data_IF_327248635880
#
_entry.id   IF_327248635880
#
_cell.length_a   1.000
_cell.length_b   1.000
_cell.length_c   1.000
_cell.angle_alpha   90.00
_cell.angle_beta   90.00
_cell.angle_gamma   90.00
#
_symmetry.space_group_name_H-M   'P 1'
#
loop_
_entity.id
_entity.type
_entity.pdbx_description
1 polymer ?
#
# COMPACT_ATOMS: atom_id res chain seq x y z
N UNK A 1 -17.76 2.44 -15.72
CA UNK A 1 -18.06 1.53 -14.12
C UNK A 1 -18.88 1.21 -14.36
N UNK A 2 -20.31 2.00 -14.23
CA UNK A 2 -21.66 1.74 -13.51
C UNK A 2 -22.12 0.42 -14.19
N UNK A 3 -22.76 0.62 -15.55
CA UNK A 3 -22.67 -0.80 -16.30
C UNK A 3 -21.65 -2.11 -16.79
N UNK A 4 -20.58 -1.48 -16.52
CA UNK A 4 -19.58 -2.75 -16.71
C UNK A 4 -19.73 -3.23 -18.57
N UNK A 5 -19.76 -1.78 -19.48
CA UNK A 5 -19.67 -2.05 -21.03
C UNK A 5 -18.56 -2.59 -21.40
N UNK A 6 -18.22 -3.34 -21.62
CA UNK A 6 -16.63 -3.99 -22.67
C UNK A 6 -16.17 -3.03 -23.56
N UNK A 7 -17.15 -2.67 -24.53
CA UNK A 7 -17.38 -1.85 -25.52
C UNK A 7 -16.80 -0.55 -25.43
N UNK A 8 -16.54 0.25 -24.00
CA UNK A 8 -16.47 1.53 -23.32
C UNK A 8 -14.96 1.55 -22.95
N UNK A 9 -14.78 -0.23 -22.47
CA UNK A 9 -13.41 -0.41 -21.96
C UNK A 9 -12.40 -0.20 -23.13
N UNK A 10 -13.11 -1.24 -24.42
CA UNK A 10 -11.66 -1.23 -25.67
C UNK A 10 -12.20 0.08 -26.13
N UNK A 11 -12.97 1.10 -26.18
CA UNK A 11 -12.98 2.61 -27.15
C UNK A 11 -11.98 3.33 -26.23
N UNK A 12 -11.80 2.88 -24.66
CA UNK A 12 -10.90 3.76 -23.76
C UNK A 12 -9.52 3.26 -24.09
N UNK A 13 -9.41 1.89 -24.27
CA UNK A 13 -7.96 1.72 -24.20
C UNK A 13 -7.52 2.28 -25.93
N UNK A 14 -8.37 2.14 -27.23
CA UNK A 14 -7.57 2.86 -28.19
C UNK A 14 -7.59 4.05 -28.05
N UNK A 15 -8.27 4.87 -27.56
CA UNK A 15 -7.92 6.25 -27.30
C UNK A 15 -7.12 6.36 -26.65
N UNK A 16 -6.47 5.85 -25.58
CA UNK A 16 -5.06 5.91 -24.79
C UNK A 16 -4.13 5.85 -25.96
N UNK A 17 -3.87 4.72 -26.04
CA UNK A 17 -3.04 3.59 -26.36
C UNK A 17 -2.56 3.26 -28.24
N UNK A 18 -3.76 3.72 -28.23
CA UNK A 18 -3.97 3.22 -30.27
C UNK A 18 -4.39 2.26 -30.67
N UNK A 19 -4.27 1.02 -29.54
CA UNK A 19 -4.76 -0.06 -29.40
C UNK A 19 -4.88 -0.80 -28.05
N UNK A 20 -5.67 -2.34 -28.07
CA UNK A 20 -6.03 -2.91 -26.45
C UNK A 20 -4.96 -3.89 -25.72
N UNK A 21 -3.94 -3.82 -27.23
CA UNK A 21 -2.79 -4.83 -26.79
C UNK A 21 -1.58 -3.80 -25.71
N UNK A 22 -1.50 -2.29 -26.73
CA UNK A 22 -0.72 -1.28 -26.48
C UNK A 22 -1.26 -0.93 -24.92
N UNK A 23 -2.68 -1.04 -24.16
CA UNK A 23 -3.13 -0.36 -23.09
C UNK A 23 -2.80 -1.41 -22.23
N UNK A 24 -2.85 -2.84 -22.86
CA UNK A 24 -3.05 -3.90 -21.87
C UNK A 24 -1.47 -4.17 -21.29
N UNK A 25 -0.70 -3.73 -22.06
CA UNK A 25 1.17 -3.56 -21.56
C UNK A 25 0.94 -2.13 -20.39
N UNK A 26 0.27 -1.21 -20.41
CA UNK A 26 0.34 0.04 -19.76
C UNK A 26 -0.39 -0.44 -18.18
N UNK A 27 -1.43 -1.53 -18.61
CA UNK A 27 -2.26 -2.06 -17.36
C UNK A 27 -0.82 -3.16 -16.76
N UNK A 28 -0.50 -4.07 -17.23
CA UNK A 28 0.52 -4.58 -17.10
C UNK A 28 1.52 -3.94 -15.80
N UNK A 29 2.36 -2.76 -16.41
CA UNK A 29 3.53 -2.16 -15.93
C UNK A 29 2.63 -1.00 -14.69
N UNK A 30 1.33 -0.75 -15.00
CA UNK A 30 0.57 -0.07 -13.86
C UNK A 30 0.54 -1.20 -12.52
N UNK A 31 -0.02 -2.44 -12.68
CA UNK A 31 0.02 -3.33 -11.34
C UNK A 31 1.22 -3.68 -11.02
N UNK A 32 2.56 -3.79 -12.04
CA UNK A 32 3.92 -4.48 -11.04
C UNK A 32 4.82 -2.89 -10.58
N UNK A 33 4.08 -1.86 -10.77
CA UNK A 33 4.26 -0.52 -9.73
C UNK A 33 3.33 -0.61 -8.89
N UNK A 34 2.28 -1.15 -8.83
CA UNK A 34 1.52 -1.04 -7.76
C UNK A 34 1.92 -2.30 -6.71
N UNK A 35 3.07 -2.82 -6.53
CA UNK A 35 3.24 -4.38 -6.03
C UNK A 35 2.33 -5.98 -6.77
N UNK A 36 1.65 -5.68 -7.51
CA UNK A 36 0.80 -6.95 -8.06
C UNK A 36 2.10 -8.16 -8.41
N UNK A 37 1.67 -9.27 -8.10
CA UNK A 37 2.65 -9.88 -8.47
C UNK A 37 2.37 -11.61 -9.02
N UNK A 38 0.77 -11.47 -8.34
CA UNK A 38 0.17 -12.60 -9.32
C UNK A 38 -0.86 -12.06 -10.40
N UNK A 39 -0.54 -10.89 -11.17
CA UNK A 39 -1.70 -10.15 -12.10
C UNK A 39 -0.74 -10.22 -13.54
N UNK A 40 -1.89 -10.70 -14.55
CA UNK A 40 -1.55 -10.52 -16.02
C UNK A 40 -2.94 -10.18 -16.59
N UNK A 41 -2.97 -8.52 -17.21
CA UNK A 41 -3.72 -7.91 -18.05
C UNK A 41 -3.61 -8.56 -19.48
N UNK A 42 -4.71 -9.22 -20.37
CA UNK A 42 -4.15 -9.19 -21.23
C UNK A 42 -5.70 -8.49 -22.80
N UNK A 43 -6.90 -8.03 -21.73
CA UNK A 43 -7.74 -7.31 -21.97
C UNK A 43 -8.37 -6.13 -21.34
N UNK A 44 -8.65 -4.98 -21.83
CA UNK A 44 -9.41 -3.65 -20.90
C UNK A 44 -10.60 -3.96 -20.29
N UNK A 45 -11.67 -5.08 -20.60
CA UNK A 45 -12.95 -5.10 -20.14
C UNK A 45 -12.96 -6.37 -18.83
N UNK A 46 -11.59 -7.42 -18.64
CA UNK A 46 -11.86 -8.78 -18.27
C UNK A 46 -12.60 -10.11 -18.88
N UNK A 47 -12.50 -9.73 -20.06
CA UNK A 47 -13.03 -10.80 -20.75
C UNK A 47 -12.03 -12.16 -20.64
N UNK A 48 -12.56 -13.15 -20.52
CA UNK A 48 -11.30 -14.41 -20.81
C UNK A 48 -10.37 -14.42 -21.83
N UNK A 49 -8.84 -14.60 -21.93
CA UNK A 49 -8.27 -14.55 -22.86
C UNK A 49 -6.54 -14.99 -22.77
N UNK A 50 -6.21 -15.53 -23.36
CA UNK A 50 -4.82 -16.35 -23.06
C UNK A 50 -4.00 -16.06 -24.41
N UNK A 51 -2.57 -15.82 -23.73
CA UNK A 51 -1.52 -15.23 -24.86
C UNK A 51 -0.25 -15.49 -24.58
N UNK A 52 0.89 -15.79 -25.39
CA UNK A 52 2.01 -16.37 -25.28
C UNK A 52 3.03 -15.04 -25.50
N UNK A 53 3.75 -14.90 -24.42
CA UNK A 53 4.98 -13.80 -24.47
C UNK A 53 5.81 -14.65 -24.03
N UNK A 54 7.67 -14.44 -25.00
CA UNK A 54 8.67 -15.24 -24.98
C UNK A 54 8.60 -16.68 -24.96
N UNK A 55 7.39 -17.73 -25.49
CA UNK A 55 7.35 -18.75 -25.20
C UNK A 55 6.81 -19.43 -23.46
N UNK A 56 6.35 -18.17 -23.04
CA UNK A 56 5.37 -18.37 -21.61
C UNK A 56 4.23 -17.99 -22.25
N UNK A 57 3.22 -19.48 -21.42
CA UNK A 57 1.89 -18.55 -21.86
C UNK A 57 1.01 -17.81 -20.49
N UNK A 58 0.48 -17.03 -20.55
CA UNK A 58 -0.19 -16.28 -19.56
C UNK A 58 -1.48 -16.20 -19.64
N UNK A 59 -2.66 -16.45 -19.13
CA UNK A 59 -3.90 -16.54 -18.79
C UNK A 59 -4.47 -14.84 -18.14
N UNK A 60 -5.17 -14.39 -18.67
CA UNK A 60 -6.52 -13.27 -18.35
C UNK A 60 -6.07 -13.09 -16.66
N UNK A 61 -5.96 -12.35 -15.41
CA UNK A 61 -6.32 -13.03 -14.16
C UNK A 61 -5.28 -12.00 -12.94
N UNK A 62 -6.43 -11.96 -11.91
CA UNK A 62 -5.83 -11.29 -10.87
C UNK A 62 -5.83 -12.54 -9.51
N UNK A 63 -5.14 -12.19 -8.28
CA UNK A 63 -5.39 -12.24 -7.23
C UNK A 63 -6.56 -11.77 -6.36
N UNK A 64 -7.11 -12.10 -5.33
CA UNK A 64 -7.71 -11.54 -4.58
C UNK A 64 -6.52 -10.38 -3.56
N UNK A 65 -5.07 -10.14 -2.99
CA UNK A 65 -4.82 -9.85 -2.72
C UNK A 65 -4.16 -9.09 -3.58
N UNK A 66 -3.74 -8.92 -5.06
CA UNK A 66 -3.91 -8.30 -6.15
C UNK A 66 -4.89 -7.00 -6.19
N UNK A 67 -5.95 -7.60 -6.49
CA UNK A 67 -7.06 -6.40 -6.58
C UNK A 67 -7.48 -6.05 -5.15
N UNK A 68 -6.89 -5.91 -3.55
CA UNK A 68 -7.01 -5.14 -2.90
C UNK A 68 -5.79 -4.27 -3.14
N UNK A 69 -4.86 -4.29 -3.12
CA UNK A 69 -3.86 -3.40 -3.51
C UNK A 69 -4.18 -2.60 -4.88
N UNK A 70 -4.80 -2.78 -5.61
CA UNK A 70 -5.40 -1.88 -7.02
C UNK A 70 -6.32 -1.25 -6.46
N UNK A 71 -7.65 -2.09 -5.50
CA UNK A 71 -8.40 -0.84 -4.40
C UNK A 71 -7.72 0.21 -4.16
N UNK A 72 -6.67 -0.35 -3.05
CA UNK A 72 -6.51 0.58 -2.24
C UNK A 72 -5.70 1.81 -2.98
N UNK A 73 -4.91 1.46 -4.21
CA UNK A 73 -4.58 2.74 -5.11
C UNK A 73 -5.64 3.22 -5.17
N UNK A 74 -6.83 2.67 -6.24
CA UNK A 74 -7.48 3.68 -6.74
C UNK A 74 -8.59 4.47 -5.93
N UNK A 75 -8.19 4.28 -4.97
CA UNK A 75 -9.47 4.96 -4.11
C UNK A 75 -8.69 6.19 -2.82
N UNK A 76 -7.40 6.14 -3.43
CA UNK A 76 -6.79 7.63 -3.39
C UNK A 76 -7.22 8.71 -4.24
N UNK A 77 -7.61 8.22 -5.38
CA UNK A 77 -8.06 9.32 -6.43
C UNK A 77 -9.79 9.70 -6.35
N UNK A 78 -9.78 11.13 -5.96
CA UNK A 78 -11.51 11.17 -5.82
C UNK A 78 -12.26 11.37 -7.00
N UNK A 79 -11.33 11.40 -8.29
CA UNK A 79 -12.47 11.29 -9.28
C UNK A 79 -12.90 9.78 -9.55
N UNK A 80 -11.66 8.70 -9.13
CA UNK A 80 -12.25 7.54 -9.34
C UNK A 80 -13.77 7.28 -8.07
N UNK A 81 -12.94 7.53 -7.12
CA UNK A 81 -14.18 7.73 -6.09
C UNK A 81 -15.75 8.46 -6.41
N UNK A 82 -15.70 9.75 -7.03
CA UNK A 82 -16.93 9.93 -7.55
C UNK A 82 -18.03 9.09 -9.11
N UNK A 83 -16.75 8.53 -9.41
CA UNK A 83 -17.62 8.06 -10.84
C UNK A 83 -18.05 6.63 -9.52
N UNK A 84 -16.92 5.96 -9.13
CA UNK A 84 -17.60 4.87 -8.42
C UNK A 84 -18.78 4.57 -7.47
N UNK A 85 -19.37 6.16 -7.12
CA UNK A 85 -20.15 6.15 -6.17
C UNK A 85 -21.70 6.86 -7.29
N UNK A 86 -21.28 7.31 -8.28
CA UNK A 86 -22.33 7.72 -8.94
C UNK A 86 -23.33 6.68 -8.82
N UNK A 87 -24.33 6.80 -8.31
CA UNK A 87 -25.75 6.05 -8.50
C UNK A 87 -26.20 6.04 -10.24
N UNK A 88 -26.56 6.84 -11.05
CA UNK A 88 -26.68 6.41 -12.38
C UNK A 88 -25.99 7.85 -12.87
N UNK A 89 -25.90 7.78 -14.49
CA UNK A 89 -25.87 8.45 -15.01
C UNK A 89 -27.17 8.64 -16.40
N UNK A 90 -26.86 9.58 -17.04
CA UNK A 90 -28.10 9.96 -18.39
C UNK A 90 -26.99 10.36 -19.60
N UNK A 91 -26.91 10.02 -20.34
CA UNK A 91 -26.40 10.39 -21.74
C UNK A 91 -27.27 10.36 -23.26
N UNK A 92 -27.10 11.18 -24.40
CA UNK A 92 -27.57 11.03 -25.68
C UNK A 92 -26.25 10.81 -25.95
N UNK A 93 -27.29 9.99 -27.64
CA UNK A 93 -26.29 9.52 -28.57
C UNK A 93 -25.82 10.67 -28.88
N UNK A 94 -24.71 10.45 -30.02
CA UNK A 94 -23.87 12.03 -30.73
C UNK A 94 -24.22 10.87 -32.37
N UNK A 95 -24.35 11.73 -33.01
CA UNK A 95 -23.82 11.49 -34.95
C UNK A 95 -22.94 12.17 -35.59
N UNK A 96 -22.51 11.99 -36.61
CA UNK A 96 -21.30 12.93 -37.32
C UNK A 96 -22.49 13.78 -37.98
N UNK A 97 -22.00 14.98 -37.51
CA UNK A 97 -22.76 16.34 -38.63
C UNK A 97 -21.80 15.86 -40.20
N UNK A 98 -22.89 16.74 -40.90
CA UNK A 98 -22.03 17.00 -42.53
C UNK A 98 -20.61 17.79 -42.75
N UNK A 99 -20.07 18.34 -41.26
CA UNK A 99 -18.64 18.76 -41.04
C UNK A 99 -17.52 18.50 -40.64
N UNK A 100 -18.00 16.64 -39.94
CA UNK A 100 -17.21 15.95 -39.58
C UNK A 100 -17.05 16.21 -38.34
N UNK A 101 -18.46 17.04 -37.37
CA UNK A 101 -17.62 16.91 -35.85
C UNK A 101 -19.33 16.04 -35.66
N UNK A 102 -19.28 15.79 -33.85
CA UNK A 102 -20.25 14.99 -33.07
C UNK A 102 -21.04 16.35 -33.02
N UNK A 103 -22.72 15.20 -33.22
CA UNK A 103 -23.41 16.57 -32.95
C UNK A 103 -24.54 15.67 -32.28
N UNK A 104 -25.21 16.40 -30.80
CA UNK A 104 -25.67 15.21 -29.46
C UNK A 104 -26.98 14.99 -30.94
N UNK A 105 -27.60 13.62 -30.51
CA UNK A 105 -28.55 13.22 -30.98
C UNK A 105 -29.88 13.37 -30.09
N UNK A 106 -31.01 12.62 -30.48
CA UNK A 106 -32.49 13.06 -29.65
C UNK A 106 -32.78 11.62 -28.60
N UNK A 107 -31.68 10.28 -29.12
CA UNK A 107 -32.23 9.71 -28.03
C UNK A 107 -31.14 9.41 -27.05
N UNK A 108 -31.80 9.10 -25.44
CA UNK A 108 -31.15 9.57 -24.24
C UNK A 108 -31.34 8.01 -23.69
N UNK A 109 -29.93 7.73 -22.81
CA UNK A 109 -29.71 6.33 -22.43
C UNK A 109 -29.25 6.99 -20.92
N UNK A 110 -29.82 5.66 -19.75
CA UNK A 110 -29.62 6.03 -18.55
C UNK A 110 -28.84 4.97 -18.00
N UNK A 111 -28.03 4.99 -17.45
CA UNK A 111 -26.73 3.40 -17.20
C UNK A 111 -26.79 3.77 -15.44
N UNK A 112 -26.86 3.04 -14.63
CA UNK A 112 -27.14 2.62 -13.07
C UNK A 112 -26.21 1.89 -12.39
N UNK A 113 -25.79 2.29 -11.61
CA UNK A 113 -24.34 1.15 -10.79
C UNK A 113 -25.10 -0.02 -10.50
N UNK A 114 -24.42 -1.07 -10.73
CA UNK A 114 -24.59 -2.63 -10.66
C UNK A 114 -24.33 -2.51 -9.10
N UNK A 115 -23.67 -1.89 -8.59
CA UNK A 115 -22.85 -1.59 -6.93
C UNK A 115 -23.77 -1.89 -5.91
N UNK A 116 -24.61 -2.21 -5.81
CA UNK A 116 -25.91 -2.52 -4.57
C UNK A 116 -24.99 -2.51 -3.26
N UNK A 117 -23.99 -2.47 -2.75
CA UNK A 117 -23.14 -2.86 -1.87
C UNK A 117 -22.80 -1.23 -1.13
N UNK A 118 -22.64 -0.56 -2.04
CA UNK A 118 -22.74 1.02 -1.59
C UNK A 118 -23.61 1.46 -0.97
N UNK A 119 -25.06 0.49 -0.36
CA UNK A 119 -25.77 1.05 0.44
C UNK A 119 -26.05 0.45 1.41
N UNK A 120 -25.50 -1.07 1.37
CA UNK A 120 -25.44 -1.87 2.20
C UNK A 120 -25.04 -1.72 3.57
N UNK A 121 -23.97 -0.99 3.78
CA UNK A 121 -23.25 -0.37 4.84
C UNK A 121 -22.87 1.07 5.29
N UNK A 122 -22.80 1.78 6.24
CA UNK A 122 -21.89 3.48 6.48
C UNK A 122 -20.37 2.74 6.42
N UNK A 123 -20.08 3.88 5.33
CA UNK A 123 -18.70 3.86 5.05
C UNK A 123 -18.23 3.24 3.71
N UNK A 124 -19.16 2.43 3.11
CA UNK A 124 -18.61 1.57 1.43
C UNK A 124 -18.53 2.97 0.84
N UNK A 125 -17.18 3.41 0.45
CA UNK A 125 -16.80 4.42 -0.37
C UNK A 125 -16.47 4.00 -2.06
N UNK A 126 -16.53 2.55 -2.34
CA UNK A 126 -15.95 2.08 -3.61
C UNK A 126 -16.23 0.68 -3.36
N UNK A 127 -16.43 0.45 -5.10
CA UNK A 127 -16.25 -1.10 -4.86
C UNK A 127 -17.00 -1.29 -6.63
N UNK A 128 -16.39 -2.57 -7.26
CA UNK A 128 -16.42 -3.27 -8.37
C UNK A 128 -17.34 -4.52 -8.27
N UNK A 129 -18.31 -4.76 -9.25
CA UNK A 129 -18.40 -6.52 -9.35
C UNK A 129 -17.95 -7.17 -10.74
N UNK A 130 -17.72 -8.22 -10.52
CA UNK A 130 -17.62 -9.13 -11.77
C UNK A 130 -17.89 -10.39 -11.74
N UNK A 131 -18.24 -10.98 -13.36
CA UNK A 131 -18.79 -12.19 -13.08
C UNK A 131 -18.68 -13.03 -14.77
N UNK A 132 -18.12 -13.88 -14.75
CA UNK A 132 -17.74 -15.07 -15.78
C UNK A 132 -18.05 -16.03 -15.59
N UNK A 133 -18.57 -16.72 -16.43
CA UNK A 133 -18.30 -18.42 -16.31
C UNK A 133 -17.45 -18.99 -15.94
N UNK A 134 -16.11 -18.63 -16.00
CA UNK A 134 -14.90 -19.58 -15.34
C UNK A 134 -14.76 -18.69 -14.21
N UNK A 135 -15.16 -17.53 -14.04
CA UNK A 135 -14.61 -16.65 -12.58
C UNK A 135 -15.84 -16.85 -11.51
N UNK A 136 -16.70 -17.13 -11.78
CA UNK A 136 -17.80 -16.94 -11.17
C UNK A 136 -17.78 -15.63 -10.42
N UNK A 137 -19.31 -15.56 -9.23
CA UNK A 137 -19.07 -13.81 -9.37
C UNK A 137 -17.77 -13.42 -8.32
N UNK A 138 -17.27 -12.23 -8.79
CA UNK A 138 -16.51 -11.38 -7.90
C UNK A 138 -16.85 -10.17 -7.44
N UNK A 139 -16.31 -9.83 -6.50
CA UNK A 139 -16.64 -7.87 -5.51
C UNK A 139 -15.19 -7.84 -5.13
N UNK A 140 -14.82 -6.55 -5.49
CA UNK A 140 -14.04 -6.09 -5.14
C UNK A 140 -14.78 -4.53 -4.12
N UNK A 141 -13.97 -4.54 -2.86
CA UNK A 141 -15.35 -2.99 -1.93
C UNK A 141 -13.56 -2.27 -1.50
N UNK A 142 -14.13 -1.19 -0.92
CA UNK A 142 -13.19 -0.77 0.04
C UNK A 142 -14.61 0.41 0.85
N UNK A 143 -14.15 0.11 2.59
CA UNK A 143 -15.05 1.26 3.73
C UNK A 143 -13.77 2.06 4.11
N UNK A 144 -14.45 3.57 4.14
CA UNK A 144 -13.32 3.73 5.34
C UNK A 144 -14.34 4.31 6.90
N UNK A 145 -13.95 4.03 7.45
CA UNK A 145 -14.27 4.82 9.13
C UNK A 145 -13.30 4.78 10.09
N UNK A 146 -13.78 6.45 10.18
CA UNK A 146 -12.98 7.30 10.52
C UNK A 146 -11.48 7.23 9.97
N UNK A 147 -10.19 6.86 10.69
CA UNK A 147 -9.12 6.88 10.35
C UNK A 147 -8.47 5.36 9.61
N UNK A 148 -9.43 4.33 9.86
CA UNK A 148 -9.27 2.71 9.35
C UNK A 148 -10.22 3.38 7.82
N UNK A 149 -9.16 2.14 6.82
CA UNK A 149 -9.75 2.11 5.77
C UNK A 149 -9.66 0.34 5.23
N UNK A 150 -10.18 -0.01 5.22
CA UNK A 150 -10.38 -1.60 4.63
C UNK A 150 -10.75 -1.84 3.21
N UNK A 151 -9.98 -2.98 2.40
CA UNK A 151 -10.06 -3.41 1.23
C UNK A 151 -10.39 -4.88 1.29
N UNK A 152 -11.78 -5.18 0.67
CA UNK A 152 -12.02 -6.56 0.71
C UNK A 152 -12.30 -6.88 -0.72
N UNK A 153 -11.61 -8.48 -1.51
CA UNK A 153 -11.77 -9.08 -2.48
C UNK A 153 -12.32 -10.01 -2.21
N UNK A 154 -13.51 -10.86 -3.01
CA UNK A 154 -13.90 -11.92 -3.15
C UNK A 154 -13.62 -12.36 -4.81
N UNK A 155 -13.38 -13.83 -4.80
CA UNK A 155 -13.60 -14.55 -6.06
C UNK A 155 -14.31 -15.32 -5.70
N UNK A 156 -14.75 -16.14 -7.20
CA UNK A 156 -15.34 -17.06 -6.93
C UNK A 156 -16.49 -17.37 -6.13
N UNK A 157 -17.44 -16.40 -5.53
CA UNK A 157 -18.33 -16.53 -4.75
C UNK A 157 -19.66 -17.21 -4.86
N UNK A 158 -19.82 -17.96 -3.91
CA UNK A 158 -21.58 -18.13 -4.33
C UNK A 158 -21.52 -19.73 -4.65
N UNK A 159 -20.97 -20.78 -3.94
CA UNK A 159 -21.28 -21.88 -3.67
C UNK A 159 -22.49 -22.31 -3.23
N UNK A 160 -23.68 -23.00 -3.64
CA UNK A 160 -24.13 -22.91 -4.94
C UNK A 160 -24.18 -21.66 -5.52
N UNK A 161 -24.04 -21.44 -7.13
CA UNK A 161 -23.96 -20.02 -7.45
C UNK A 161 -25.11 -19.15 -7.11
N UNK A 162 -24.39 -17.99 -6.22
CA UNK A 162 -25.46 -17.56 -5.60
C UNK A 162 -24.65 -15.80 -6.09
N UNK A 163 -25.42 -14.89 -6.71
CA UNK A 163 -25.17 -13.61 -7.05
C UNK A 163 -25.32 -13.04 -5.45
N UNK A 164 -25.79 -13.12 -4.40
CA UNK A 164 -26.13 -12.13 -3.17
C UNK A 164 -25.14 -12.66 -2.48
N UNK A 165 -24.42 -13.45 -2.59
CA UNK A 165 -23.58 -14.26 -1.20
C UNK A 165 -22.41 -13.39 -1.43
N UNK A 166 -21.90 -12.87 -2.10
CA UNK A 166 -20.36 -11.78 -2.44
C UNK A 166 -20.98 -10.43 -1.46
N UNK A 167 -22.49 -10.52 -1.15
CA UNK A 167 -22.52 -9.01 -0.24
C UNK A 167 -22.45 -9.59 1.43
N UNK A 168 -23.34 -10.56 1.46
CA UNK A 168 -22.79 -11.70 2.96
C UNK A 168 -21.39 -11.71 3.32
N UNK A 169 -20.74 -12.12 2.51
CA UNK A 169 -19.37 -12.56 2.62
C UNK A 169 -18.44 -10.81 2.79
N UNK A 170 -18.61 -10.38 2.50
CA UNK A 170 -18.09 -9.05 2.32
C UNK A 170 -18.49 -7.93 3.48
N UNK A 171 -19.80 -8.35 3.99
CA UNK A 171 -20.48 -7.47 4.94
C UNK A 171 -19.51 -8.69 5.96
N UNK A 172 -19.36 -9.94 5.90
CA UNK A 172 -18.57 -10.49 7.16
C UNK A 172 -16.97 -9.72 7.77
N UNK A 173 -16.55 -10.04 6.46
CA UNK A 173 -15.50 -9.98 6.16
C UNK A 173 -15.00 -8.23 7.08
N UNK A 174 -15.86 -7.16 6.22
CA UNK A 174 -15.63 -5.74 7.23
C UNK A 174 -15.79 -6.05 8.67
N UNK A 175 -17.01 -6.25 9.05
CA UNK A 175 -17.78 -6.59 10.12
C UNK A 175 -15.81 -6.65 10.61
N UNK A 176 -15.74 -8.25 10.62
CA UNK A 176 -14.23 -8.44 11.44
C UNK A 176 -13.48 -7.99 11.41
N UNK A 177 -13.23 -6.86 10.16
CA UNK A 177 -11.94 -6.30 10.06
C UNK A 177 -12.56 -4.75 11.29
N UNK A 178 -13.54 -4.04 10.90
CA UNK A 178 -13.67 -3.23 11.81
C UNK A 178 -13.82 -3.44 13.41
N UNK A 179 -14.73 -5.01 13.78
CA UNK A 179 -14.58 -5.36 14.94
C UNK A 179 -13.28 -5.90 16.14
N UNK A 180 -12.26 -6.19 14.67
CA UNK A 180 -11.00 -6.73 15.21
C UNK A 180 -10.02 -5.54 15.31
N UNK A 181 -9.92 -5.28 14.27
CA UNK A 181 -8.45 -4.23 14.24
C UNK A 181 -8.73 -2.87 14.53
N UNK A 182 -7.47 -2.82 15.03
CA UNK A 182 -7.47 -1.21 15.65
C UNK A 182 -6.16 -0.49 14.66
N UNK A 183 -5.79 0.72 14.44
CA UNK A 183 -4.80 1.33 13.61
C UNK A 183 -4.21 2.08 14.86
N UNK A 184 -2.97 1.45 14.95
CA UNK A 184 -2.10 2.26 15.95
C UNK A 184 -0.54 2.80 15.70
N UNK A 185 -0.12 3.75 16.00
CA UNK A 185 0.98 3.90 16.29
C UNK A 185 2.17 2.73 16.92
N UNK A 186 2.48 2.18 16.56
CA UNK A 186 2.96 1.51 17.80
C UNK A 186 4.88 1.46 18.04
N UNK A 187 5.37 2.47 17.51
CA UNK A 187 6.75 3.28 18.02
C UNK A 187 6.17 3.83 19.38
N UNK A 188 7.44 3.49 20.38
CA UNK A 188 7.53 4.08 21.56
C UNK A 188 8.29 5.34 21.45
N UNK A 189 7.78 6.23 21.88
CA UNK A 189 8.45 7.63 21.72
C UNK A 189 8.97 7.84 23.05
N UNK A 190 8.48 7.17 24.05
CA UNK A 190 8.95 7.67 25.51
C UNK A 190 10.32 6.51 25.79
N UNK A 191 10.90 5.64 24.69
CA UNK A 191 11.90 4.80 24.56
C UNK A 191 13.18 5.72 24.89
N UNK A 192 14.14 5.73 25.84
CA UNK A 192 15.80 6.37 26.36
C UNK A 192 16.28 4.69 25.92
N UNK A 193 17.62 5.41 26.26
CA UNK A 193 18.51 4.53 26.15
C UNK A 193 20.09 4.73 26.88
N UNK A 194 20.02 4.18 27.80
CA UNK A 194 21.57 4.84 28.74
C UNK A 194 22.72 4.89 27.49
N UNK A 195 23.78 5.66 27.92
CA UNK A 195 24.78 5.77 27.06
C UNK A 195 25.35 4.84 26.79
N UNK A 196 26.39 4.82 25.95
CA UNK A 196 26.97 4.07 25.68
C UNK A 196 28.50 3.66 26.00
N UNK A 197 29.08 3.05 26.61
CA UNK A 197 30.59 3.04 27.01
C UNK A 197 31.22 2.61 25.83
N UNK A 198 32.07 4.67 26.15
CA UNK A 198 33.67 4.03 25.00
C UNK A 198 34.71 4.12 25.78
N UNK A 199 35.60 2.66 25.43
CA UNK A 199 36.69 1.93 25.43
C UNK A 199 37.68 3.05 24.82
N UNK A 200 38.92 3.48 25.57
CA UNK A 200 40.06 4.16 25.07
C UNK A 200 39.31 5.29 24.38
N UNK A 201 38.68 5.77 24.72
CA UNK A 201 38.34 7.47 24.12
C UNK A 201 38.56 8.18 25.48
N UNK A 202 38.60 9.94 24.99
CA UNK A 202 38.57 11.10 25.12
C UNK A 202 37.68 11.13 26.46
N UNK A 203 36.39 10.75 25.70
CA UNK A 203 35.06 10.54 26.81
C UNK A 203 34.80 8.61 26.98
N UNK A 204 34.29 8.64 28.53
CA UNK A 204 34.08 7.31 28.51
C UNK A 204 32.86 6.65 27.81
N UNK A 205 31.60 7.94 27.71
CA UNK A 205 30.67 7.12 26.60
C UNK A 205 29.90 8.20 25.68
N UNK A 206 28.85 7.65 24.73
CA UNK A 206 28.79 8.37 23.54
C UNK A 206 26.64 8.36 24.45
N UNK A 207 26.36 9.38 24.25
CA UNK A 207 24.56 8.93 24.20
C UNK A 207 24.07 8.80 23.21
N UNK A 208 22.79 7.47 22.94
CA UNK A 208 22.54 6.84 21.97
C UNK A 208 21.29 7.37 21.65
N UNK A 209 21.29 8.09 20.44
CA UNK A 209 19.86 8.46 19.20
C UNK A 209 19.33 7.31 18.59
N UNK A 210 17.75 7.80 18.31
CA UNK A 210 17.23 6.44 17.45
C UNK A 210 16.30 7.99 16.17
N UNK A 211 16.40 7.55 15.31
CA UNK A 211 15.30 8.73 14.52
C UNK A 211 14.06 7.76 13.55
N UNK A 212 12.89 8.12 14.62
CA UNK A 212 12.19 7.18 14.28
C UNK A 212 11.09 7.58 13.35
N UNK A 213 10.64 6.52 12.57
CA UNK A 213 9.21 7.41 11.60
C UNK A 213 8.19 6.83 12.38
N UNK A 214 6.73 7.37 12.42
CA UNK A 214 5.30 6.92 12.58
C UNK A 214 5.14 5.32 12.25
N UNK A 215 5.41 4.01 13.12
CA UNK A 215 5.06 2.96 13.15
C UNK A 215 3.31 2.50 12.61
N UNK A 216 3.37 3.00 11.71
CA UNK A 216 1.40 2.71 12.13
C UNK A 216 1.01 1.21 11.03
N UNK A 217 0.43 0.70 12.38
CA UNK A 217 -0.34 -0.86 12.06
C UNK A 217 -1.75 -0.94 12.11
N UNK A 218 -2.07 -1.84 11.48
CA UNK A 218 -3.84 -2.44 12.10
C UNK A 218 -3.05 -3.71 12.55
N UNK A 219 -3.73 -3.54 14.32
CA UNK A 219 -3.37 -4.52 14.95
C UNK A 219 -4.76 -5.10 15.54
N UNK A 220 -4.61 -6.54 15.93
CA UNK A 220 -6.21 -7.00 16.71
C UNK A 220 -5.61 -6.47 18.09
N UNK A 221 -6.88 -6.86 18.54
CA UNK A 221 -6.48 -6.96 20.27
C UNK A 221 -5.97 -8.05 21.02
N UNK A 222 -5.55 -9.32 20.13
CA UNK A 222 -5.18 -10.35 20.23
C UNK A 222 -3.08 -10.45 20.07
N UNK A 223 -3.24 -9.49 19.33
CA UNK A 223 -1.87 -8.74 18.95
C UNK A 223 -0.88 -9.19 20.06
N UNK A 224 0.30 -9.61 20.33
CA UNK A 224 1.32 -9.42 20.73
C UNK A 224 2.03 -8.90 20.03
N UNK A 225 2.95 -7.50 20.78
CA UNK A 225 3.79 -7.05 20.21
C UNK A 225 4.96 -6.97 21.53
N UNK A 226 6.35 -7.17 20.77
CA UNK A 226 7.84 -7.59 21.20
C UNK A 226 8.71 -6.96 20.66
N UNK A 227 9.08 -5.75 21.57
CA UNK A 227 10.09 -5.26 21.05
C UNK A 227 11.21 -5.51 21.65
N UNK A 228 12.40 -5.80 20.74
CA UNK A 228 13.71 -6.43 20.60
C UNK A 228 14.76 -5.57 20.38
N UNK A 229 15.95 -5.54 21.65
CA UNK A 229 16.98 -4.50 21.72
C UNK A 229 18.57 -5.43 21.51
N UNK A 230 19.17 -4.57 20.39
CA UNK A 230 20.30 -5.43 19.97
C UNK A 230 21.22 -4.26 19.96
N UNK A 231 21.97 -3.93 20.77
CA UNK A 231 23.01 -3.28 20.63
C UNK A 231 24.05 -3.22 21.88
N UNK A 232 25.16 -2.70 21.47
CA UNK A 232 26.71 -2.88 22.07
C UNK A 232 26.14 -1.95 23.71
N UNK A 233 26.87 -2.52 24.80
CA UNK A 233 27.04 -1.62 26.04
C UNK A 233 28.72 -1.00 26.10
N UNK A 234 29.25 -1.86 25.43
CA UNK A 234 30.83 -1.16 25.13
C UNK A 234 31.31 -1.22 23.93
N UNK A 235 31.75 0.07 23.39
CA UNK A 235 32.65 0.04 22.22
C UNK A 235 33.62 0.52 22.40
N UNK A 236 34.77 0.96 20.77
CA UNK A 236 35.68 1.67 21.30
C UNK A 236 36.46 2.78 20.22
N UNK A 237 37.04 3.32 21.03
CA UNK A 237 37.17 4.62 20.01
C UNK A 237 37.83 4.43 18.62
N UNK A 238 37.87 5.27 17.85
CA UNK A 238 37.35 6.62 17.68
C UNK A 238 35.57 6.07 17.32
N UNK A 239 34.72 6.95 18.16
CA UNK A 239 33.08 7.18 17.67
C UNK A 239 32.97 8.45 17.24
N UNK A 240 32.29 8.23 15.70
CA UNK A 240 32.02 9.41 14.94
C UNK A 240 30.22 9.72 15.27
N UNK A 241 29.74 10.63 15.50
CA UNK A 241 28.63 10.97 15.62
C UNK A 241 27.82 10.29 13.92
N UNK A 242 26.64 9.56 14.45
CA UNK A 242 25.75 8.99 13.49
C UNK A 242 26.79 7.19 12.85
N UNK A 243 27.28 6.77 13.76
CA UNK A 243 27.77 5.92 13.90
C UNK A 243 26.77 4.86 14.37
N UNK A 244 26.59 3.53 13.29
CA UNK A 244 25.73 2.83 13.77
C UNK A 244 26.07 1.68 15.23
N UNK A 245 25.22 1.79 16.46
CA UNK A 245 26.00 1.05 17.59
C UNK A 245 25.31 -0.17 17.95
N UNK A 246 24.02 0.11 17.25
CA UNK A 246 22.77 -1.18 17.13
C UNK A 246 21.24 -0.99 16.47
N UNK A 247 20.76 -1.60 17.20
CA UNK A 247 19.03 -1.79 16.65
C UNK A 247 18.23 -1.67 17.39
N UNK A 248 16.76 -1.93 17.13
CA UNK A 248 15.94 -2.02 17.89
C UNK A 248 14.68 -2.59 16.84
N UNK A 249 14.44 -3.65 17.27
CA UNK A 249 13.27 -4.51 15.97
C UNK A 249 11.82 -4.54 17.29
N UNK A 250 10.90 -4.38 16.26
CA UNK A 250 9.36 -4.51 16.48
C UNK A 250 8.79 -5.49 15.88
N UNK A 251 8.45 -6.76 16.49
CA UNK A 251 7.69 -7.97 16.30
C UNK A 251 6.30 -7.93 16.50
N UNK A 252 5.57 -8.06 15.58
CA UNK A 252 3.93 -8.52 16.14
C UNK A 252 3.50 -9.90 15.62
N UNK A 253 3.63 -10.80 16.60
CA UNK A 253 2.86 -12.07 16.56
C UNK A 253 4.23 -13.03 15.69
N UNK A 254 5.33 -12.81 16.42
CA UNK A 254 6.95 -13.31 16.63
C UNK A 254 7.40 -12.66 15.09
N UNK A 255 6.31 -12.01 14.00
CA UNK A 255 6.67 -11.33 12.76
C UNK A 255 7.51 -10.22 12.85
N UNK A 256 8.56 -9.72 12.19
CA UNK A 256 8.97 -8.37 12.71
C UNK A 256 8.95 -7.71 11.56
N UNK A 257 8.00 -6.61 12.03
CA UNK A 257 7.37 -5.53 11.36
C UNK A 257 8.51 -4.10 10.72
N UNK A 258 9.15 -4.31 11.50
CA UNK A 258 10.03 -2.98 11.85
C UNK A 258 11.45 -3.21 12.54
N UNK A 259 12.94 -2.20 12.08
CA UNK A 259 14.01 -2.45 13.00
C UNK A 259 14.04 -0.68 12.47
N UNK A 260 14.56 -0.39 13.53
CA UNK A 260 15.85 0.85 13.71
C UNK A 260 16.63 0.82 13.85
N UNK A 261 17.58 1.74 13.50
CA UNK A 261 18.86 1.51 13.78
C UNK A 261 19.64 2.49 14.74
N UNK A 262 20.13 2.08 16.00
CA UNK A 262 20.45 3.32 16.41
C UNK A 262 21.88 3.95 16.77
N UNK A 263 22.15 4.71 16.77
CA UNK A 263 22.98 6.21 16.50
C UNK A 263 23.88 6.52 17.68
N UNK A 264 24.99 6.67 17.42
CA UNK A 264 25.83 7.62 18.73
C UNK A 264 25.60 8.59 18.21
N UNK A 265 25.01 10.06 18.97
CA UNK A 265 24.31 11.36 19.22
C UNK A 265 25.44 12.20 19.69
N UNK A 266 26.98 11.71 18.88
CA UNK A 266 28.42 12.70 19.13
C UNK A 266 29.22 11.59 18.77
N UNK A 267 30.54 12.46 18.95
CA UNK A 267 32.36 11.55 18.49
C UNK A 267 32.77 11.71 19.98
N UNK A 268 33.45 10.70 19.77
CA UNK A 268 34.32 10.31 20.98
C UNK A 268 35.63 9.95 20.11
N UNK A 269 36.81 10.80 20.12
CA UNK A 269 38.16 10.39 19.46
C UNK A 269 38.51 9.66 20.34
N UNK A 270 40.08 9.11 20.24
CA UNK A 270 41.18 8.34 20.62
C UNK A 270 41.79 8.84 21.93
N UNK A 271 41.94 8.32 23.34
CA UNK A 271 42.36 8.68 24.11
C UNK A 271 43.83 8.15 24.32
N UNK A 272 44.87 8.74 23.02
CA UNK A 272 45.98 8.32 22.74
C UNK A 272 47.43 8.80 23.12
N UNK A 273 48.52 8.49 22.64
CA UNK A 273 49.56 9.02 22.73
C UNK A 273 49.89 10.60 21.82
N UNK A 274 49.24 10.35 20.48
CA UNK A 274 49.21 11.60 20.01
C UNK A 274 48.30 13.46 20.50
N UNK A 275 46.27 12.67 20.91
CA UNK A 275 46.13 13.37 22.20
C UNK A 275 46.53 13.66 22.66
N UNK A 276 47.34 13.15 24.00
CA UNK A 276 48.38 13.11 25.16
C UNK A 276 49.53 14.22 24.67
N UNK A 277 50.11 14.30 24.17
CA UNK A 277 51.13 15.56 23.39
C UNK A 277 50.58 16.24 22.87
N UNK A 278 49.52 16.40 22.33
CA UNK A 278 49.04 17.63 21.65
C UNK A 278 47.89 18.76 23.03
N UNK A 279 47.75 17.84 24.00
CA UNK A 279 47.29 18.37 25.21
C UNK A 279 48.13 19.05 26.09
N UNK A 280 49.38 18.25 25.75
CA UNK A 280 50.99 19.16 26.65
C UNK A 280 51.21 20.34 25.83
N UNK A 281 51.68 20.51 24.34
CA UNK A 281 51.89 21.32 23.49
C UNK A 281 50.96 22.40 23.88
N UNK A 282 49.58 21.85 23.83
CA UNK A 282 48.42 23.60 23.93
C UNK A 282 48.60 23.96 25.47
N UNK A 283 48.68 22.83 26.75
CA UNK A 283 48.84 24.04 27.91
C UNK A 283 50.09 24.12 28.23
N UNK A 284 51.53 24.27 28.01
CA UNK A 284 52.39 24.90 28.25
C UNK A 284 52.95 25.99 26.70
N UNK A 285 52.70 25.95 25.79
CA UNK A 285 53.12 26.73 24.78
C UNK A 285 52.40 27.92 24.17
N UNK A 286 51.00 27.04 24.48
CA UNK A 286 49.92 28.93 23.92
C UNK A 286 49.05 29.46 24.87
N UNK A 287 49.57 29.08 26.40
CA UNK A 287 49.01 30.02 27.06
C UNK A 287 47.75 30.31 27.62
N UNK A 288 46.94 29.29 27.48
CA UNK A 288 45.38 29.48 28.00
C UNK A 288 45.42 28.36 29.23
#
# INVERSE_FOLDING_TARGET
>A
MLESHNDTAVAIAEHISGDVSSFAALMNEKAAQIGCTGTHFITPNGLDATETVDGTEYIHGTTAADLCLIMSYCIKNDTFLSITQTASHTFTNYFIGDDGNAVPGNRSFTVNNKNAFLHMMDGVISGKTGFTGNAGYCYVTALRNGDRTFTVTLLGCGWPNNKTYKWQDASLLLNYGLENFSRKDLFDYEMQFPPVSVMDGITGSVPVEIHPAPLIYAVKFSDDLQIHYDYRKNITAPVEQGDVIGSVSYSLNDTVIRKYNLYAAGSVGRFDYSYCLGRVIQTFLLGK
#
